data_IF_687463221199
#
_entry.id   IF_687463221199
#
_cell.length_a   1.000
_cell.length_b   1.000
_cell.length_c   1.000
_cell.angle_alpha   90.00
_cell.angle_beta   90.00
_cell.angle_gamma   90.00
#
_symmetry.space_group_name_H-M   'P 1'
#
loop_
_entity.id
_entity.type
_entity.pdbx_description
1 polymer ?
#
# COMPACT_ATOMS: atom_id res chain seq x y z
N UNK A 1 -22.66 23.21 -16.05
CA UNK A 1 -21.20 23.04 -15.74
C UNK A 1 -20.79 22.41 -14.89
N UNK A 2 -20.92 20.90 -14.49
CA UNK A 2 -20.07 20.54 -13.57
C UNK A 2 -19.15 19.37 -14.09
N UNK A 3 -18.10 20.12 -14.45
CA UNK A 3 -17.29 18.85 -14.72
C UNK A 3 -16.78 18.52 -13.15
N UNK A 4 -16.70 17.11 -12.94
CA UNK A 4 -16.28 16.71 -11.87
C UNK A 4 -15.01 16.51 -12.36
N UNK A 5 -13.96 17.03 -11.72
CA UNK A 5 -12.32 17.07 -12.08
C UNK A 5 -12.19 15.67 -11.47
N UNK A 6 -11.85 15.03 -12.10
CA UNK A 6 -11.60 13.42 -12.39
C UNK A 6 -10.50 13.38 -11.90
N UNK A 7 -9.70 13.83 -10.50
CA UNK A 7 -8.43 14.11 -10.09
C UNK A 7 -7.91 12.59 -10.64
N UNK A 8 -6.37 12.31 -11.34
CA UNK A 8 -5.89 11.30 -11.67
C UNK A 8 -5.21 10.37 -10.34
N UNK A 9 -5.38 9.16 -10.06
CA UNK A 9 -4.87 8.45 -8.71
C UNK A 9 -3.41 7.91 -9.44
N UNK A 10 -2.85 7.86 -8.50
CA UNK A 10 -1.46 7.62 -8.49
C UNK A 10 -1.81 6.20 -7.77
N UNK A 11 -1.03 5.20 -7.86
CA UNK A 11 -0.66 4.39 -6.72
C UNK A 11 0.86 3.91 -6.65
N UNK A 12 0.46 3.66 -4.98
CA UNK A 12 1.88 3.26 -4.24
C UNK A 12 1.74 1.96 -4.03
N UNK A 13 2.82 1.70 -4.42
CA UNK A 13 2.72 -0.14 -4.26
C UNK A 13 4.39 -0.11 -2.84
N UNK A 14 4.53 -1.16 -1.67
CA UNK A 14 5.37 -1.63 -1.34
C UNK A 14 4.60 -3.12 -0.20
N UNK A 15 6.10 -3.67 -0.03
CA UNK A 15 6.14 -4.97 1.22
C UNK A 15 6.21 -5.08 2.26
N UNK A 16 5.67 -5.70 2.73
CA UNK A 16 5.71 -5.67 4.08
C UNK A 16 6.34 -7.63 4.12
N UNK A 17 7.62 -7.87 4.65
CA UNK A 17 8.18 -8.81 4.64
C UNK A 17 8.44 -9.31 6.10
N UNK A 18 7.48 -10.99 6.32
CA UNK A 18 7.84 -11.46 7.56
C UNK A 18 9.13 -12.81 7.25
N UNK A 19 9.29 -13.02 8.41
CA UNK A 19 10.12 -13.92 8.63
C UNK A 19 9.90 -15.14 9.85
N UNK A 20 9.73 -16.66 8.59
CA UNK A 20 8.30 -17.32 9.97
C UNK A 20 6.92 -16.93 10.01
N UNK A 21 5.76 -17.46 10.60
CA UNK A 21 4.48 -17.47 10.62
C UNK A 21 4.56 -16.42 11.81
N UNK A 22 4.04 -15.05 10.93
CA UNK A 22 3.78 -13.79 12.28
C UNK A 22 2.34 -13.83 11.92
N UNK A 23 1.54 -14.46 11.35
CA UNK A 23 0.00 -14.05 11.21
C UNK A 23 -0.96 -12.92 10.32
N UNK A 24 -1.65 -13.14 9.33
CA UNK A 24 -2.08 -12.27 8.62
C UNK A 24 -2.86 -11.00 8.83
N UNK A 25 -3.13 -11.10 10.42
CA UNK A 25 -3.60 -9.43 11.33
C UNK A 25 -2.99 -8.71 11.49
N UNK A 26 -1.17 -9.34 12.02
CA UNK A 26 -0.58 -8.42 11.94
C UNK A 26 0.33 -7.75 11.06
N UNK A 27 0.70 -8.54 10.42
CA UNK A 27 0.55 -8.20 8.42
C UNK A 27 -0.33 -6.90 7.63
N UNK A 28 -1.57 -7.13 8.06
CA UNK A 28 -1.95 -6.43 7.82
C UNK A 28 -2.40 -4.72 8.58
N UNK A 29 -2.50 -4.83 10.28
CA UNK A 29 -2.35 -4.36 10.89
C UNK A 29 -0.62 -3.25 10.85
N UNK A 30 0.37 -3.88 10.60
CA UNK A 30 1.67 -3.27 10.21
C UNK A 30 1.80 -2.37 9.08
N UNK A 31 1.00 -3.45 7.71
CA UNK A 31 0.69 -2.49 6.43
C UNK A 31 -0.35 -1.22 6.65
N UNK A 32 -1.09 -1.06 7.35
CA UNK A 32 -2.20 -0.19 7.81
C UNK A 32 -1.38 0.79 8.38
N UNK A 33 -0.51 0.32 9.32
CA UNK A 33 0.20 1.82 10.19
C UNK A 33 1.60 2.76 8.96
N UNK A 34 2.09 1.62 7.87
CA UNK A 34 2.67 2.37 6.80
C UNK A 34 2.07 2.80 6.07
N UNK A 35 1.02 3.10 5.58
CA UNK A 35 -0.09 3.22 4.56
C UNK A 35 0.02 4.54 5.14
N UNK A 36 -0.73 4.88 6.84
CA UNK A 36 -0.78 6.29 6.99
C UNK A 36 0.00 7.07 7.52
N UNK A 37 1.58 6.63 7.39
CA UNK A 37 2.65 7.22 7.32
C UNK A 37 2.49 7.82 5.72
N UNK A 38 2.72 6.92 4.90
CA UNK A 38 3.22 7.22 3.25
C UNK A 38 1.75 8.15 2.67
N UNK A 39 0.95 7.79 3.18
CA UNK A 39 -0.38 8.61 2.76
C UNK A 39 -0.65 9.94 3.22
N UNK A 40 0.11 10.59 4.62
CA UNK A 40 -0.01 11.51 5.23
C UNK A 40 -0.07 12.84 4.49
N UNK A 41 -0.78 13.35 4.73
CA UNK A 41 -0.96 14.90 3.75
C UNK A 41 -0.68 14.82 2.36
N UNK A 42 -1.33 13.85 2.02
CA UNK A 42 -1.61 13.47 0.76
C UNK A 42 -3.19 13.69 0.36
N UNK A 43 -3.57 13.89 -0.60
CA UNK A 43 -4.83 14.33 -1.54
C UNK A 43 -5.65 12.93 -1.90
N UNK A 44 -6.43 12.36 -1.59
CA UNK A 44 -7.29 11.76 -1.81
C UNK A 44 -6.93 9.91 -1.58
N UNK A 45 -6.04 10.29 -0.62
CA UNK A 45 -5.55 8.58 -0.27
C UNK A 45 -6.88 7.60 0.05
N UNK A 46 -6.30 6.60 -0.46
CA UNK A 46 -7.70 5.17 0.59
C UNK A 46 -7.43 5.15 1.94
N UNK A 47 -8.61 5.07 2.55
CA UNK A 47 -8.32 4.99 3.96
C UNK A 47 -7.28 3.38 4.36
N UNK A 48 -7.07 2.57 3.44
CA UNK A 48 -6.45 1.20 3.97
C UNK A 48 -5.66 1.04 2.49
N UNK A 49 -4.46 0.39 2.63
CA UNK A 49 -3.83 0.16 1.17
C UNK A 49 -4.77 -1.34 1.23
N UNK A 50 -4.65 -1.80 -0.38
CA UNK A 50 -5.03 -3.86 -0.54
C UNK A 50 -4.17 -4.58 -0.54
N UNK A 51 -4.37 -5.45 -0.02
CA UNK A 51 -3.08 -6.97 -0.32
C UNK A 51 -3.61 -7.17 -1.98
N UNK A 52 -2.45 -7.22 -2.61
CA UNK A 52 -2.19 -7.79 -3.62
C UNK A 52 -1.87 -8.98 -4.01
N UNK A 53 -0.40 -9.39 -3.55
CA UNK A 53 -0.08 -10.71 -3.58
C UNK A 53 0.75 -11.06 -1.98
N UNK A 54 1.28 -12.54 -2.04
CA UNK A 54 2.05 -12.74 -1.00
C UNK A 54 2.77 -13.90 -1.97
N UNK A 55 4.59 -13.93 -1.70
CA UNK A 55 5.44 -14.42 -2.24
C UNK A 55 6.53 -15.03 -1.44
N UNK A 56 7.21 -16.04 -1.79
CA UNK A 56 8.52 -16.65 -1.23
C UNK A 56 9.91 -15.27 -1.73
N UNK A 57 10.42 -14.79 -1.13
CA UNK A 57 11.87 -13.83 -1.49
C UNK A 57 12.53 -15.09 -2.42
N UNK A 58 13.09 -14.82 -3.28
CA UNK A 58 14.04 -15.69 -3.87
C UNK A 58 15.53 -15.43 -3.15
N UNK A 59 16.01 -16.58 -2.86
CA UNK A 59 17.92 -17.39 -2.34
C UNK A 59 17.13 -16.68 -0.57
N UNK A 60 16.03 -16.31 -0.20
CA UNK A 60 15.62 -15.73 1.06
C UNK A 60 14.35 -16.76 1.74
N UNK A 61 14.54 -18.12 1.49
CA UNK A 61 13.15 -19.15 1.72
C UNK A 61 12.24 -19.12 3.43
N UNK A 62 13.08 -18.22 3.78
CA UNK A 62 12.30 -18.02 5.22
C UNK A 62 12.02 -16.85 5.28
N UNK A 63 11.39 -16.09 4.26
CA UNK A 63 11.21 -14.78 4.19
C UNK A 63 9.99 -15.05 3.35
N UNK A 64 8.62 -14.30 3.31
CA UNK A 64 7.49 -14.13 2.30
C UNK A 64 7.43 -12.53 2.42
N UNK A 65 7.28 -12.28 1.58
CA UNK A 65 6.73 -11.00 1.10
C UNK A 65 5.51 -10.50 0.51
N UNK A 66 4.65 -9.72 1.38
CA UNK A 66 2.92 -9.54 1.14
C UNK A 66 2.81 -8.52 0.40
N UNK A 67 2.34 -8.09 -0.98
CA UNK A 67 2.82 -6.68 -1.45
C UNK A 67 1.33 -6.18 -1.25
N UNK A 68 1.49 -4.50 -0.39
CA UNK A 68 0.06 -4.05 -0.42
C UNK A 68 0.08 -2.86 -1.11
N UNK A 69 -0.68 -1.86 -2.17
CA UNK A 69 -1.10 -0.82 -2.81
C UNK A 69 -2.45 -0.09 -2.23
N UNK A 70 -1.66 1.21 -1.96
CA UNK A 70 -2.14 2.18 -1.68
C UNK A 70 -2.72 3.45 -2.75
N UNK A 71 -3.68 4.24 -3.22
CA UNK A 71 -3.79 5.04 -3.74
C UNK A 71 -3.99 6.41 -3.45
N UNK A 72 -3.76 7.23 -4.39
CA UNK A 72 -3.47 8.79 -3.88
C UNK A 72 -3.98 9.64 -5.00
N UNK A 73 -4.47 11.25 -4.55
CA UNK A 73 -4.81 11.76 -5.94
C UNK A 73 -2.98 12.00 -6.76
N UNK A 74 -2.42 11.93 -7.96
CA UNK A 74 -1.70 12.93 -8.63
C UNK A 74 -1.53 14.43 -8.30
N UNK A 75 -0.65 15.10 -7.60
CA UNK A 75 -0.67 16.33 -7.50
C UNK A 75 -0.70 16.82 -9.38
N UNK A 76 -1.40 17.75 -9.93
CA UNK A 76 -1.14 18.26 -11.00
C UNK A 76 -0.24 19.28 -10.91
N UNK A 77 1.01 18.32 -11.21
CA UNK A 77 2.29 19.32 -11.61
C UNK A 77 1.76 20.77 -12.55
N UNK A 78 2.07 22.27 -12.11
CA UNK A 78 2.06 23.02 -12.78
C UNK A 78 2.81 22.92 -14.40
#
# INVERSE_FOLDING_TARGET
>A
MRGDDIMAKSAITFDVVERGDVGTEEIRGLARDIWRALSAGRGGACDQPRWINSGSITDASAYIAHRFEGTIDTEDSP
#
